data_IF_336347902506
#
_entry.id   IF_336347902506
#
_cell.length_a   1.000
_cell.length_b   1.000
_cell.length_c   1.000
_cell.angle_alpha   90.00
_cell.angle_beta   90.00
_cell.angle_gamma   90.00
#
_symmetry.space_group_name_H-M   'P 1'
#
loop_
_entity.id
_entity.type
_entity.pdbx_description
1 polymer ?
#
# COMPACT_ATOMS: atom_id res chain seq x y z
N UNK A 1 9.66 58.88 3.95
CA UNK A 1 10.49 57.76 5.22
C UNK A 1 9.82 57.15 5.86
N UNK A 2 9.56 55.52 5.48
CA UNK A 2 8.76 54.94 5.79
C UNK A 2 9.46 54.19 7.34
N UNK A 3 8.05 54.08 8.05
CA UNK A 3 8.17 52.90 9.08
C UNK A 3 7.22 52.77 10.12
N UNK A 4 6.44 51.43 10.31
CA UNK A 4 6.78 50.05 10.00
C UNK A 4 5.48 49.58 10.24
N UNK A 5 5.25 48.18 9.60
CA UNK A 5 4.54 47.52 9.55
C UNK A 5 4.22 46.56 10.35
N UNK A 6 2.80 45.56 10.28
CA UNK A 6 2.32 45.13 11.66
C UNK A 6 3.04 43.48 11.67
N UNK A 7 3.29 42.90 12.65
CA UNK A 7 3.73 41.19 12.37
C UNK A 7 2.56 40.96 12.10
N UNK A 8 2.95 40.31 10.52
CA UNK A 8 2.11 40.11 10.04
C UNK A 8 2.71 37.85 10.14
N UNK A 9 1.62 37.18 11.22
CA UNK A 9 2.44 35.68 11.19
C UNK A 9 1.97 35.43 9.63
N UNK A 10 2.60 34.32 9.17
CA UNK A 10 2.49 33.97 7.68
C UNK A 10 1.58 32.98 8.01
N UNK A 11 0.80 32.73 7.13
CA UNK A 11 -0.35 31.69 6.62
C UNK A 11 0.50 31.00 6.33
N UNK A 12 0.65 29.11 6.65
CA UNK A 12 1.53 28.41 6.00
C UNK A 12 0.97 28.57 4.12
N UNK A 13 1.97 28.83 3.52
CA UNK A 13 2.00 28.79 2.39
C UNK A 13 1.55 27.45 1.33
N UNK A 14 0.03 27.42 0.74
CA UNK A 14 -0.27 26.37 -0.27
C UNK A 14 0.95 26.00 -0.98
N UNK A 15 1.98 25.63 -0.70
CA UNK A 15 3.00 25.10 -1.51
C UNK A 15 3.69 23.81 -1.19
N UNK A 16 3.81 23.47 0.07
CA UNK A 16 4.59 22.59 0.97
C UNK A 16 3.58 21.01 0.89
N UNK A 17 2.13 21.16 0.95
CA UNK A 17 1.85 19.70 0.68
C UNK A 17 2.18 18.78 -0.98
N UNK A 18 3.19 17.98 -1.12
CA UNK A 18 3.35 16.99 -1.87
C UNK A 18 1.83 16.48 -2.41
N UNK A 19 1.34 16.78 -3.23
CA UNK A 19 0.35 15.74 -3.89
C UNK A 19 0.95 14.46 -4.71
N UNK A 20 1.04 13.39 -4.32
CA UNK A 20 0.88 12.51 -5.32
C UNK A 20 -0.23 11.80 -5.10
N UNK A 21 -0.48 11.20 -6.72
CA UNK A 21 -0.94 10.32 -7.44
C UNK A 21 -2.04 9.50 -6.69
N UNK A 22 -1.73 8.99 -5.79
CA UNK A 22 -1.71 7.80 -4.85
C UNK A 22 -2.73 8.60 -4.04
N UNK A 23 -3.90 8.76 -3.58
CA UNK A 23 -5.19 8.94 -2.62
C UNK A 23 -4.30 8.05 -1.36
N UNK A 24 -3.23 7.39 -1.33
CA UNK A 24 -3.03 6.89 0.02
C UNK A 24 -1.56 6.90 0.37
N UNK A 25 -0.82 7.38 -0.33
CA UNK A 25 0.80 8.26 -0.25
C UNK A 25 0.91 9.66 0.04
N UNK A 26 0.67 9.75 1.18
CA UNK A 26 1.56 10.82 1.50
C UNK A 26 3.25 11.47 1.83
N UNK A 27 4.18 11.53 0.31
CA UNK A 27 5.39 11.71 0.77
C UNK A 27 5.63 12.95 1.63
N UNK A 28 6.04 12.51 2.79
CA UNK A 28 6.23 13.40 3.63
C UNK A 28 7.78 13.04 4.24
N UNK A 29 8.80 13.92 3.93
CA UNK A 29 9.95 14.17 4.21
C UNK A 29 10.82 13.25 5.28
N UNK A 30 11.46 13.14 5.17
CA UNK A 30 12.10 11.71 6.61
C UNK A 30 11.24 11.03 6.75
N UNK A 31 10.34 10.89 6.33
CA UNK A 31 9.27 9.34 6.37
C UNK A 31 10.23 8.23 6.36
N UNK A 32 10.02 7.04 6.99
CA UNK A 32 10.63 5.84 6.33
C UNK A 32 9.33 4.98 5.79
N UNK A 33 9.11 3.93 4.86
CA UNK A 33 8.68 2.83 4.30
C UNK A 33 8.99 1.74 5.53
N UNK A 34 7.82 1.62 6.49
CA UNK A 34 7.81 0.45 7.39
C UNK A 34 7.62 -1.42 6.49
N UNK A 35 6.75 -0.81 5.90
CA UNK A 35 6.15 -1.99 4.98
C UNK A 35 4.92 -1.78 3.86
N UNK A 36 5.30 -2.73 2.49
CA UNK A 36 4.28 -2.50 1.26
C UNK A 36 4.01 -3.62 1.02
N UNK A 37 3.06 -3.49 0.44
CA UNK A 37 2.23 -4.68 -0.40
C UNK A 37 2.84 -5.39 -1.47
N UNK A 38 3.32 -6.49 -1.86
CA UNK A 38 3.85 -6.95 -3.27
C UNK A 38 2.85 -6.91 -4.25
N UNK A 39 2.81 -6.44 -5.49
CA UNK A 39 2.39 -5.86 -6.68
C UNK A 39 1.75 -7.19 -6.84
N UNK A 40 0.11 -7.09 -7.32
CA UNK A 40 -0.27 -8.40 -7.91
C UNK A 40 -0.15 -9.01 -8.94
N UNK A 41 -0.05 -10.47 -9.60
CA UNK A 41 0.44 -10.96 -10.53
C UNK A 41 -0.61 -9.93 -11.79
N UNK A 42 0.63 -10.34 -12.69
CA UNK A 42 -0.29 -9.48 -14.55
C UNK A 42 -1.70 -10.17 -14.80
N UNK A 43 -1.96 -11.41 -14.36
CA UNK A 43 -2.99 -12.23 -14.64
C UNK A 43 -4.29 -12.50 -13.25
N UNK A 44 -3.50 -11.43 -12.53
CA UNK A 44 -4.39 -11.43 -11.09
C UNK A 44 -6.04 -10.94 -11.75
N UNK A 45 -6.20 -10.23 -12.60
CA UNK A 45 -7.43 -10.04 -13.26
C UNK A 45 -8.24 -11.32 -13.93
N UNK A 46 -7.60 -12.18 -14.14
CA UNK A 46 -8.32 -13.71 -14.49
C UNK A 46 -8.69 -14.04 -13.41
N UNK A 47 -7.78 -14.33 -12.49
CA UNK A 47 -8.02 -14.86 -10.94
C UNK A 47 -8.61 -14.46 -9.95
N UNK A 48 -9.80 -13.68 -10.35
CA UNK A 48 -10.69 -13.20 -8.83
C UNK A 48 -9.71 -11.50 -8.19
N UNK A 49 -8.38 -11.28 -8.98
CA UNK A 49 -8.11 -10.49 -8.37
C UNK A 49 -6.74 -10.86 -6.92
N UNK A 50 -6.61 -12.30 -7.11
CA UNK A 50 -6.17 -12.73 -6.54
C UNK A 50 -4.12 -12.38 -6.23
N UNK A 51 -4.10 -12.24 -4.93
CA UNK A 51 -2.34 -11.96 -5.08
C UNK A 51 -1.85 -13.22 -5.27
N UNK A 52 -0.54 -13.05 -5.70
CA UNK A 52 0.34 -14.77 -5.36
C UNK A 52 -0.04 -15.63 -4.28
N UNK A 53 0.12 -14.87 -3.27
CA UNK A 53 0.13 -15.61 -1.84
C UNK A 53 -1.55 -16.16 -2.02
N UNK A 54 -2.36 -15.40 -2.46
CA UNK A 54 -3.71 -16.05 -2.37
C UNK A 54 -4.17 -17.18 -3.07
N UNK A 55 -3.21 -17.38 -4.42
CA UNK A 55 -3.46 -18.13 -5.36
C UNK A 55 -2.86 -19.53 -4.92
N UNK A 56 -1.88 -19.44 -4.10
CA UNK A 56 -1.33 -20.88 -3.46
C UNK A 56 -2.36 -21.40 -2.44
N UNK A 57 -2.80 -20.73 -1.88
CA UNK A 57 -3.89 -21.38 -0.63
C UNK A 57 -4.43 -22.22 -1.02
N UNK A 58 -5.09 -22.92 -1.65
CA UNK A 58 -5.85 -23.99 -1.77
C UNK A 58 -5.02 -24.64 -3.25
N UNK A 59 -3.72 -25.19 -3.32
CA UNK A 59 -2.89 -25.45 -4.01
C UNK A 59 -3.13 -27.09 -3.51
N UNK A 60 -3.24 -28.19 -4.24
CA UNK A 60 -3.10 -29.50 -3.46
C UNK A 60 -1.98 -30.38 -4.19
N UNK A 61 -0.72 -30.33 -3.56
CA UNK A 61 0.71 -30.77 -3.85
C UNK A 61 0.67 -32.68 -3.90
N UNK A 62 1.14 -32.94 -4.93
CA UNK A 62 1.03 -34.45 -4.98
C UNK A 62 1.73 -35.01 -3.63
N UNK A 63 1.19 -35.75 -2.97
CA UNK A 63 1.18 -36.52 -1.57
C UNK A 63 0.32 -35.99 -0.56
N UNK A 64 0.07 -34.64 -0.59
CA UNK A 64 -0.42 -33.93 0.32
C UNK A 64 -1.88 -34.42 1.15
N UNK A 65 -2.69 -35.19 0.14
CA UNK A 65 -3.87 -35.54 0.25
C UNK A 65 -3.65 -36.85 2.30
N UNK A 66 -2.57 -37.79 2.07
CA UNK A 66 -2.36 -38.89 2.93
C UNK A 66 -2.20 -37.98 4.48
N UNK A 67 -1.67 -36.73 4.56
CA UNK A 67 -0.98 -36.06 5.28
C UNK A 67 -2.50 -34.83 6.13
N UNK A 68 -3.39 -34.34 5.30
CA UNK A 68 -3.90 -33.22 5.45
C UNK A 68 -5.61 -34.39 6.49
N UNK A 69 -6.07 -33.62 7.27
CA UNK A 69 -6.90 -33.85 8.18
C UNK A 69 -8.60 -33.60 6.64
N UNK A 70 -9.25 -34.68 7.25
CA UNK A 70 -10.68 -34.60 6.59
C UNK A 70 -11.55 -33.65 6.59
N UNK A 71 -10.99 -32.48 7.60
CA UNK A 71 -11.55 -31.15 7.57
C UNK A 71 -10.98 -30.03 7.09
N UNK A 72 -9.70 -30.31 6.24
CA UNK A 72 -8.89 -29.04 5.64
C UNK A 72 -9.85 -28.83 4.55
N UNK A 73 -9.59 -27.29 4.72
CA UNK A 73 -10.50 -26.75 3.49
C UNK A 73 -9.66 -26.46 2.21
N UNK A 74 -8.78 -27.61 1.68
CA UNK A 74 -8.29 -27.76 0.12
C UNK A 74 -9.15 -28.98 -0.42
#
# INVERSE_FOLDING_TARGET
QESDDGCSVPDPSDGDIPTCDSTYSIDIPNSTTLWEADPRPENSAEYYQFTQFAMSLNEMEEGMKTKLCPTDCR
#
